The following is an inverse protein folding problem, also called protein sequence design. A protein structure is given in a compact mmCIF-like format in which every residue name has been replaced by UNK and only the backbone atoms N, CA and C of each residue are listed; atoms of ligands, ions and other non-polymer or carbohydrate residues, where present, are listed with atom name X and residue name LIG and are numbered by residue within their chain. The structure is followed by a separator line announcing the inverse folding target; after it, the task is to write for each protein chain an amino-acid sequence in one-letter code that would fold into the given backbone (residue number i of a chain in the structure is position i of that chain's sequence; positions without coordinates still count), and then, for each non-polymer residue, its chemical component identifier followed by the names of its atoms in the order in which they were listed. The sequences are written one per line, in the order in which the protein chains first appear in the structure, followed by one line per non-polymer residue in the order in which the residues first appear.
data_IF_774200457426
#
_entry.id   IF_774200457426
#
_cell.length_a   1.000
_cell.length_b   1.000
_cell.length_c   1.000
_cell.angle_alpha   90.00
_cell.angle_beta   90.00
_cell.angle_gamma   90.00
#
_symmetry.space_group_name_H-M   'P 1'
#
loop_
_entity.id
_entity.type
_entity.pdbx_description
1 polymer ?
#
# COMPACT_ATOMS: atom_id res chain seq x y z
N UNK A 1 37.00 -43.73 22.48
CA UNK A 1 36.19 -43.10 21.94
C UNK A 1 35.38 -42.72 22.69
N UNK A 2 35.54 -41.15 23.15
CA UNK A 2 35.17 -40.10 23.97
C UNK A 2 33.96 -39.80 23.86
N UNK A 3 33.12 -40.08 24.51
CA UNK A 3 31.63 -39.55 24.70
C UNK A 3 31.46 -38.35 24.49
N UNK A 4 31.73 -37.23 25.27
CA UNK A 4 32.31 -36.14 25.30
C UNK A 4 32.01 -35.13 24.26
N UNK A 5 32.88 -35.65 22.97
CA UNK A 5 32.82 -34.88 21.63
C UNK A 5 31.52 -35.02 20.55
N UNK A 6 30.53 -36.01 21.07
CA UNK A 6 29.51 -36.09 20.26
C UNK A 6 28.07 -34.97 20.41
N UNK A 7 28.19 -34.01 21.97
CA UNK A 7 27.28 -32.97 22.13
C UNK A 7 27.29 -31.54 21.38
N UNK A 8 28.94 -31.38 21.13
CA UNK A 8 29.43 -29.80 20.36
C UNK A 8 28.96 -30.06 19.26
N UNK A 9 28.60 -31.03 18.00
CA UNK A 9 28.47 -30.87 16.69
C UNK A 9 26.95 -30.82 16.61
N UNK A 10 26.22 -31.22 18.05
CA UNK A 10 24.55 -31.38 17.71
C UNK A 10 24.18 -29.69 17.97
N UNK A 11 25.27 -28.99 18.62
CA UNK A 11 24.85 -27.51 18.72
C UNK A 11 25.18 -26.20 17.98
N UNK A 12 25.87 -26.97 16.96
CA UNK A 12 26.44 -26.08 16.14
C UNK A 12 25.37 -26.17 14.92
N UNK A 13 24.56 -27.22 14.72
CA UNK A 13 23.50 -27.62 13.51
C UNK A 13 22.02 -26.80 13.71
N UNK A 14 22.18 -26.69 15.20
CA UNK A 14 20.50 -25.61 15.82
C UNK A 14 21.00 -24.05 15.14
N UNK A 15 22.37 -23.34 15.50
CA UNK A 15 22.44 -22.26 15.62
C UNK A 15 22.22 -21.92 14.13
N UNK A 16 22.88 -23.02 12.93
CA UNK A 16 22.74 -22.43 11.86
C UNK A 16 21.36 -22.32 10.82
N UNK A 17 20.30 -23.34 11.64
CA UNK A 17 18.76 -23.46 11.29
C UNK A 17 18.00 -22.12 11.50
N UNK A 18 18.50 -21.80 12.77
CA UNK A 18 17.82 -20.66 13.38
C UNK A 18 18.63 -19.30 12.87
N UNK A 19 19.73 -19.25 12.27
CA UNK A 19 20.28 -17.87 11.60
C UNK A 19 19.55 -17.68 10.24
N UNK A 20 19.78 -19.12 9.65
CA UNK A 20 18.94 -18.94 7.99
C UNK A 20 17.39 -18.73 8.28
N UNK A 21 16.90 -19.04 8.99
CA UNK A 21 15.63 -18.71 9.02
C UNK A 21 15.48 -17.37 9.01
N UNK A 22 15.88 -16.32 10.41
CA UNK A 22 15.88 -14.91 10.44
C UNK A 22 16.01 -14.17 8.82
N UNK A 23 17.36 -15.31 8.18
CA UNK A 23 17.31 -14.29 6.84
C UNK A 23 16.63 -14.30 6.26
N UNK A 24 16.23 -15.30 6.03
CA UNK A 24 14.32 -15.64 5.19
C UNK A 24 13.51 -14.14 5.44
N UNK A 25 13.32 -14.39 6.33
CA UNK A 25 12.19 -13.60 7.22
C UNK A 25 11.93 -11.90 6.51
N UNK A 26 13.36 -11.30 6.76
CA UNK A 26 13.98 -10.10 6.47
C UNK A 26 14.20 -9.79 4.79
N UNK A 27 14.46 -10.98 4.19
CA UNK A 27 14.18 -10.37 2.96
C UNK A 27 12.56 -10.90 2.35
N UNK A 28 11.44 -11.48 2.83
CA UNK A 28 10.69 -11.81 2.58
C UNK A 28 9.65 -10.71 2.58
N UNK A 29 9.84 -9.84 3.46
CA UNK A 29 9.40 -8.33 3.75
C UNK A 29 9.58 -7.12 3.11
N UNK A 30 8.99 -6.61 2.46
CA UNK A 30 8.90 -5.89 1.32
C UNK A 30 9.12 -4.50 2.09
N UNK A 31 10.03 -3.32 0.99
CA UNK A 31 10.13 -2.08 1.98
C UNK A 31 9.29 -1.61 2.77
N UNK A 32 9.40 -1.40 3.79
CA UNK A 32 8.67 -0.24 4.79
C UNK A 32 8.17 1.44 4.03
N UNK A 33 6.85 1.34 3.63
CA UNK A 33 6.71 2.70 2.95
C UNK A 33 6.88 3.72 3.90
N UNK A 34 6.91 3.67 5.09
CA UNK A 34 7.07 5.04 5.99
C UNK A 34 8.20 5.43 5.71
N UNK A 35 9.20 4.81 5.74
CA UNK A 35 10.50 5.18 5.26
C UNK A 35 10.97 5.47 3.95
N UNK A 36 9.85 5.74 2.92
CA UNK A 36 10.36 5.55 1.71
C UNK A 36 9.53 7.12 1.51
N UNK A 37 10.26 7.65 0.48
CA UNK A 37 9.83 9.02 -0.19
C UNK A 37 8.93 8.63 -1.30
N UNK A 38 8.04 9.81 -1.50
CA UNK A 38 6.61 8.95 -2.48
C UNK A 38 7.17 8.56 -4.09
N UNK A 39 8.94 9.16 -4.29
CA UNK A 39 9.24 8.93 -5.60
C UNK A 39 9.34 7.14 -5.82
N UNK A 40 10.44 6.71 -3.83
CA UNK A 40 10.67 5.24 -4.33
C UNK A 40 9.37 4.36 -4.20
N UNK A 41 8.18 5.44 -3.25
CA UNK A 41 6.85 4.35 -3.35
C UNK A 41 6.22 4.20 -4.68
N UNK A 42 6.40 5.14 -5.60
CA UNK A 42 6.29 5.24 -7.13
C UNK A 42 7.05 4.22 -7.75
N UNK A 43 7.91 4.14 -7.67
CA UNK A 43 8.99 3.61 -8.09
C UNK A 43 8.96 2.09 -7.94
N UNK A 44 8.78 1.48 -6.56
CA UNK A 44 8.56 0.82 -6.06
C UNK A 44 6.85 -0.24 -6.81
N UNK A 45 5.96 0.92 -6.74
CA UNK A 45 4.88 0.22 -7.23
C UNK A 45 5.30 -0.33 -8.48
N UNK A 46 5.64 0.13 -9.09
CA UNK A 46 6.35 -0.22 -10.84
C UNK A 46 7.28 -1.52 -11.16
N UNK A 47 7.73 -1.78 -9.45
CA UNK A 47 9.06 -3.08 -9.80
C UNK A 47 8.09 -4.39 -9.92
N UNK A 48 8.78 -5.30 -10.42
CA UNK A 48 8.74 -6.95 -10.28
C UNK A 48 8.38 -7.14 -8.99
N UNK A 49 9.40 -6.75 -8.10
CA UNK A 49 9.32 -6.97 -6.58
C UNK A 49 7.98 -6.49 -5.91
N UNK A 50 7.02 -5.56 -6.21
CA UNK A 50 5.80 -5.07 -6.19
C UNK A 50 4.90 -6.07 -6.54
N UNK A 51 4.97 -6.65 -7.76
CA UNK A 51 4.26 -7.04 -8.47
C UNK A 51 4.28 -8.84 -8.33
N UNK A 52 4.81 -8.95 -7.72
CA UNK A 52 5.36 -10.62 -7.23
C UNK A 52 4.62 -10.85 -5.52
N UNK A 53 4.31 -9.71 -5.07
CA UNK A 53 4.09 -9.48 -3.62
C UNK A 53 2.56 -10.08 -3.62
N UNK A 54 1.73 -11.19 -2.52
CA UNK A 54 0.48 -11.24 -2.62
C UNK A 54 -0.28 -10.16 -2.32
N UNK A 55 -1.85 -10.50 -2.82
CA UNK A 55 -2.26 -9.59 -2.98
C UNK A 55 -2.74 -8.72 -1.15
N UNK A 56 -2.55 -9.30 -0.46
CA UNK A 56 -2.64 -8.91 0.87
C UNK A 56 -1.39 -7.98 1.30
N UNK A 57 -0.37 -8.61 0.90
CA UNK A 57 0.74 -7.32 0.95
C UNK A 57 1.18 -6.52 0.22
N UNK A 58 0.23 -6.23 -1.09
CA UNK A 58 0.37 -5.09 -1.78
C UNK A 58 -0.61 -4.15 -1.27
N UNK A 59 -1.94 -4.89 -0.46
CA UNK A 59 -3.00 -4.14 0.22
C UNK A 59 -2.49 -3.04 1.15
N UNK A 60 -1.28 -3.44 1.95
CA UNK A 60 -1.23 -3.68 3.45
C UNK A 60 -0.05 -2.69 3.04
N UNK A 61 0.75 -2.30 1.92
CA UNK A 61 1.87 -1.89 1.54
C UNK A 61 1.46 -0.36 1.31
N UNK A 62 0.17 -0.69 0.48
CA UNK A 62 -0.67 0.57 0.05
C UNK A 62 -1.35 1.19 0.86
N UNK A 63 -1.62 0.72 2.16
CA UNK A 63 -2.59 1.02 3.30
C UNK A 63 -1.54 1.85 3.91
N UNK A 64 -0.52 1.16 4.67
CA UNK A 64 0.94 2.37 5.50
C UNK A 64 1.41 3.30 4.29
N UNK A 65 1.69 3.12 3.18
CA UNK A 65 1.93 4.25 2.42
C UNK A 65 0.93 5.42 2.33
N UNK A 66 -0.58 5.27 2.66
CA UNK A 66 -1.33 5.87 2.76
C UNK A 66 -1.04 6.65 4.01
N UNK A 67 -0.56 5.86 4.71
CA UNK A 67 -1.00 6.05 6.18
C UNK A 67 0.27 7.20 6.45
N UNK A 68 1.09 6.62 6.15
CA UNK A 68 2.69 7.67 6.31
C UNK A 68 2.22 9.27 5.39
N UNK A 69 1.73 9.39 3.97
CA UNK A 69 1.38 10.50 3.31
C UNK A 69 0.32 11.77 4.57
N UNK A 70 -0.42 10.87 5.28
CA UNK A 70 -1.60 11.19 6.33
C UNK A 70 -0.97 11.90 7.54
N UNK A 71 0.15 10.97 8.15
CA UNK A 71 0.78 11.26 8.95
C UNK A 71 1.83 12.20 8.78
N UNK A 72 2.42 12.39 7.64
CA UNK A 72 3.55 13.46 6.59
C UNK A 72 2.50 14.98 6.89
N UNK A 73 1.36 14.85 6.27
CA UNK A 73 0.57 16.02 5.88
C UNK A 73 0.16 16.78 7.09
N UNK A 74 -0.16 15.88 8.86
CA UNK A 74 -0.57 16.33 9.89
C UNK A 74 0.74 17.01 10.38
N UNK A 75 1.69 16.21 10.18
CA UNK A 75 3.10 16.71 10.78
C UNK A 75 3.99 18.01 10.69
N UNK A 76 3.09 18.40 9.08
CA UNK A 76 3.47 19.54 8.27
C UNK A 76 2.55 21.00 8.95
N UNK A 77 3.97 22.19 9.21
CA UNK A 77 3.01 23.16 9.49
C UNK A 77 2.00 23.51 8.37
N UNK A 78 0.97 24.52 9.18
CA UNK A 78 -0.25 25.06 7.97
C UNK A 78 0.35 25.36 6.66
N UNK A 79 0.95 26.41 6.36
CA UNK A 79 1.11 27.05 5.27
C UNK A 79 2.23 26.39 4.41
N UNK A 80 3.05 25.41 4.68
CA UNK A 80 3.27 23.75 4.39
C UNK A 80 2.45 23.44 3.76
N UNK A 81 1.56 22.70 4.10
CA UNK A 81 0.47 21.21 3.94
C UNK A 81 0.26 21.65 2.41
N UNK A 82 -0.04 23.08 1.85
CA UNK A 82 -0.87 23.24 0.06
C UNK A 82 0.34 23.01 -0.71
N UNK A 83 1.48 22.72 -0.46
CA UNK A 83 2.69 22.68 -0.85
C UNK A 83 3.13 21.05 -0.95
N UNK A 84 2.67 20.24 -0.05
CA UNK A 84 2.78 19.12 0.21
C UNK A 84 1.42 18.54 -0.63
N UNK A 85 0.34 19.10 -0.56
CA UNK A 85 -0.73 18.23 -1.52
C UNK A 85 -0.40 18.57 -2.82
N UNK A 86 0.27 19.65 -3.06
CA UNK A 86 0.42 19.57 -4.69
C UNK A 86 1.59 18.75 -5.01
N UNK A 87 3.00 18.73 -4.27
CA UNK A 87 3.51 17.70 -4.74
C UNK A 87 3.01 16.24 -5.05
N UNK A 88 2.05 15.71 -3.83
CA UNK A 88 0.96 14.89 -3.66
C UNK A 88 0.16 14.50 -5.25
N UNK A 89 -0.44 15.78 -5.51
CA UNK A 89 -1.40 15.65 -6.73
C UNK A 89 -0.42 15.24 -7.58
N UNK A 90 0.88 15.94 -8.42
CA UNK A 90 1.71 15.93 -9.04
C UNK A 90 2.19 14.64 -9.31
N UNK A 91 2.59 14.09 -8.00
CA UNK A 91 2.83 12.41 -8.08
C UNK A 91 1.77 11.56 -8.18
N UNK A 92 0.28 11.53 -8.34
CA UNK A 92 -0.52 10.52 -8.78
C UNK A 92 -0.87 11.22 -10.16
N UNK A 93 -0.93 12.72 -10.45
CA UNK A 93 -0.58 13.04 -12.26
C UNK A 93 0.41 11.91 -13.01
N UNK A 94 1.38 11.83 -12.71
CA UNK A 94 2.54 11.34 -13.00
C UNK A 94 2.08 9.77 -13.07
N UNK A 95 2.04 9.13 -11.97
CA UNK A 95 1.47 8.09 -11.97
C UNK A 95 0.23 7.43 -13.31
N UNK A 96 -0.96 8.77 -13.19
CA UNK A 96 -1.97 8.30 -14.26
C UNK A 96 -0.99 8.31 -15.20
N UNK A 97 -0.62 8.85 -15.76
CA UNK A 97 0.06 9.26 -17.13
C UNK A 97 0.73 7.84 -17.73
N UNK A 98 1.39 7.30 -16.84
CA UNK A 98 1.86 6.04 -16.94
C UNK A 98 1.19 4.92 -17.34
N UNK A 99 -0.35 4.83 -16.28
CA UNK A 99 -1.35 3.92 -16.43
C UNK A 99 -1.35 2.88 -15.73
N UNK A 100 -2.38 2.29 -15.61
CA UNK A 100 -2.05 1.36 -14.80
C UNK A 100 -1.38 0.12 -14.95
N UNK A 101 -1.06 -0.71 -14.14
CA UNK A 101 0.33 -1.93 -14.25
C UNK A 101 -0.45 -2.78 -14.94
N UNK A 102 0.17 -3.81 -16.19
CA UNK A 102 -0.37 -4.82 -16.82
C UNK A 102 -1.27 -5.56 -16.16
N UNK A 103 -0.91 -6.10 -15.14
CA UNK A 103 -1.24 -7.04 -14.57
C UNK A 103 -2.94 -6.45 -13.32
N UNK A 104 -2.84 -4.94 -13.25
CA UNK A 104 -4.31 -4.34 -12.71
C UNK A 104 -4.88 -4.28 -14.29
N UNK A 105 -4.98 -3.86 -15.56
CA UNK A 105 -5.54 -3.90 -16.36
C UNK A 105 -6.33 -5.69 -16.98
N UNK A 106 -5.31 -6.35 -16.97
CA UNK A 106 -6.56 -8.00 -16.59
C UNK A 106 -7.20 -7.96 -15.65
N UNK A 107 -7.06 -7.69 -14.18
CA UNK A 107 -8.19 -7.38 -13.29
C UNK A 107 -9.83 -6.57 -13.88
N UNK A 108 -9.36 -5.96 -14.24
CA UNK A 108 -10.20 -5.02 -14.28
C UNK A 108 -11.03 -5.25 -15.52
N UNK A 109 -11.00 -5.68 -16.35
CA UNK A 109 -11.63 -6.40 -17.81
C UNK A 109 -12.68 -7.19 -17.34
N UNK A 110 -13.03 -7.57 -16.37
CA UNK A 110 -13.86 -8.53 -15.46
C UNK A 110 -14.83 -7.64 -14.24
N UNK A 111 -15.75 -7.32 -15.46
CA UNK A 111 -16.95 -6.49 -14.65
C UNK A 111 -16.98 -7.01 -13.13
N UNK A 112 -17.51 -8.66 -13.18
CA UNK A 112 -18.14 -9.38 -12.24
C UNK A 112 -17.13 -9.67 -10.59
N UNK A 113 -15.67 -9.47 -11.05
CA UNK A 113 -14.34 -9.46 -10.46
C UNK A 113 -14.71 -8.42 -8.87
N UNK A 114 -15.51 -7.36 -9.00
CA UNK A 114 -15.37 -6.18 -8.19
C UNK A 114 -16.76 -7.20 -7.30
N UNK A 115 -17.82 -7.05 -8.01
CA UNK A 115 -19.41 -7.34 -7.46
C UNK A 115 -18.88 -8.81 -7.03
N UNK A 116 -18.74 -9.45 -7.09
CA UNK A 116 -18.46 -11.07 -6.79
C UNK A 116 -17.40 -10.66 -5.24
N UNK A 117 -16.27 -9.78 -5.50
CA UNK A 117 -15.43 -9.60 -3.93
C UNK A 117 -16.16 -9.18 -2.91
N UNK A 118 -17.27 -8.27 -3.21
CA UNK A 118 -17.92 -7.50 -2.82
C UNK A 118 -19.16 -8.33 -1.60
N UNK A 119 -19.96 -9.33 -2.61
CA UNK A 119 -20.92 -9.97 -2.27
C UNK A 119 -20.39 -11.35 -1.49
N UNK A 120 -19.32 -12.23 -1.58
CA UNK A 120 -18.39 -13.01 -1.11
C UNK A 120 -17.77 -12.81 0.36
N UNK A 121 -17.72 -11.47 0.81
CA UNK A 121 -17.54 -10.88 1.90
C UNK A 121 -18.26 -11.13 2.91
N UNK A 122 -18.18 -12.02 4.13
CA UNK A 122 -19.02 -12.46 4.94
C UNK A 122 -19.03 -11.46 6.22
N UNK A 123 -20.13 -11.48 6.50
CA UNK A 123 -20.52 -10.11 7.63
C UNK A 123 -19.46 -10.36 9.01
N UNK A 124 -19.15 -11.11 8.89
CA UNK A 124 -18.19 -11.12 10.16
C UNK A 124 -16.72 -10.95 9.55
N UNK A 125 -16.30 -10.86 8.19
CA UNK A 125 -14.80 -10.28 8.47
C UNK A 125 -15.32 -8.75 7.78
N UNK A 126 -16.24 -8.31 7.74
CA UNK A 126 -16.89 -6.88 7.26
C UNK A 126 -16.63 -6.35 8.76
N UNK A 127 -17.28 -6.89 9.93
CA UNK A 127 -16.96 -6.75 11.31
C UNK A 127 -15.54 -5.65 11.58
N UNK A 128 -15.15 -7.40 11.39
CA UNK A 128 -13.33 -7.40 11.90
C UNK A 128 -12.69 -6.62 11.31
N UNK A 129 -12.80 -6.14 10.12
CA UNK A 129 -11.87 -5.12 9.44
C UNK A 129 -12.42 -3.50 9.91
N UNK A 130 -13.71 -3.59 10.29
CA UNK A 130 -14.17 -2.31 11.19
C UNK A 130 -13.59 -1.68 12.53
N UNK A 131 -13.60 -3.17 13.12
CA UNK A 131 -13.27 -3.22 14.93
C UNK A 131 -11.90 -2.88 14.92
N UNK A 132 -11.07 -3.35 13.93
CA UNK A 132 -9.58 -3.21 13.94
C UNK A 132 -8.95 -1.72 13.23
N UNK A 133 -9.77 -1.22 12.66
CA UNK A 133 -9.42 0.14 12.27
C UNK A 133 -9.70 1.27 13.23
N UNK A 134 -8.45 2.17 13.85
CA UNK A 134 -8.93 3.21 14.58
C UNK A 134 -9.55 4.51 14.12
N UNK A 135 -10.76 4.77 14.84
CA UNK A 135 -11.59 5.90 14.37
C UNK A 135 -10.84 7.11 14.00
N UNK A 136 -9.97 7.39 14.69
CA UNK A 136 -9.01 8.96 14.61
C UNK A 136 -8.48 8.97 13.28
N UNK A 137 -7.69 7.60 12.84
CA UNK A 137 -6.76 7.65 11.71
C UNK A 137 -7.86 7.94 10.35
N UNK A 138 -9.10 7.24 10.64
CA UNK A 138 -9.93 6.99 9.25
C UNK A 138 -10.45 8.37 9.31
N UNK A 139 -10.44 9.29 10.42
CA UNK A 139 -11.48 10.82 10.07
C UNK A 139 -10.02 11.31 9.77
N UNK A 140 -8.60 11.48 9.94
CA UNK A 140 -8.32 12.11 9.52
C UNK A 140 -7.79 11.89 8.06
N UNK A 141 -7.47 10.32 7.63
CA UNK A 141 -7.70 9.98 5.99
C UNK A 141 -8.75 10.77 5.39
N UNK A 142 -10.05 10.68 6.66
CA UNK A 142 -11.21 11.69 5.44
C UNK A 142 -11.08 13.18 4.95
N UNK A 143 -10.11 13.70 6.37
CA UNK A 143 -9.99 15.16 6.07
C UNK A 143 -8.64 15.03 5.08
N UNK A 144 -8.18 14.46 5.00
CA UNK A 144 -7.04 14.96 3.92
C UNK A 144 -7.39 14.41 2.41
N UNK A 145 -8.41 13.69 2.26
CA UNK A 145 -8.64 13.17 0.71
C UNK A 145 -9.58 14.34 0.22
N UNK A 146 -10.32 14.63 1.77
CA UNK A 146 -10.85 15.99 1.35
C UNK A 146 -10.04 17.36 1.22
N UNK A 147 -9.30 17.82 1.68
CA UNK A 147 -8.08 18.73 1.27
C UNK A 147 -7.53 18.48 -0.22
N UNK A 148 -6.80 17.47 -0.15
CA UNK A 148 -6.68 16.89 -1.97
C UNK A 148 -7.56 17.12 -2.81
N UNK A 149 -9.15 17.07 -2.71
CA UNK A 149 -9.98 17.13 -3.39
C UNK A 149 -10.30 18.90 -3.94
N UNK A 150 -10.17 19.38 -3.01
CA UNK A 150 -10.41 20.75 -2.65
C UNK A 150 -9.17 21.81 -3.78
N UNK A 151 -8.06 20.71 -3.34
CA UNK A 151 -6.67 21.24 -4.20
C UNK A 151 -7.07 21.02 -5.57
N UNK A 152 -7.39 20.43 -5.80
CA UNK A 152 -7.39 19.34 -6.90
C UNK A 152 -8.32 20.31 -8.08
N UNK A 153 -9.57 20.20 -7.50
CA UNK A 153 -10.54 21.22 -8.01
C UNK A 153 -10.18 23.07 -8.16
N UNK A 154 -9.28 23.16 -7.55
CA UNK A 154 -8.33 24.40 -7.45
C UNK A 154 -7.80 24.75 -9.22
N UNK A 155 -6.63 23.13 -8.75
CA UNK A 155 -5.89 23.39 -9.57
C UNK A 155 -6.99 23.11 -11.50
N UNK A 156 -7.90 22.51 -11.66
CA UNK A 156 -8.80 22.41 -12.47
C UNK A 156 -8.97 20.91 -13.18
N UNK A 157 -8.53 20.68 -11.84
CA UNK A 157 -8.24 18.23 -11.92
C UNK A 157 -9.40 18.14 -11.43
N UNK A 158 -10.01 17.04 -12.36
CA UNK A 158 -11.05 16.36 -11.99
C UNK A 158 -10.60 15.10 -11.46
N UNK A 159 -10.93 14.97 -9.79
CA UNK A 159 -10.56 13.44 -9.71
C UNK A 159 -11.24 12.67 -10.37
N UNK A 160 -10.60 11.26 -10.67
CA UNK A 160 -11.33 9.83 -10.78
C UNK A 160 -12.42 9.78 -10.41
N UNK A 161 -13.88 9.60 -10.92
CA UNK A 161 -14.94 9.32 -10.16
C UNK A 161 -14.85 7.64 -9.82
N UNK A 162 -14.06 7.54 -8.39
CA UNK A 162 -14.28 6.05 -8.15
C UNK A 162 -15.80 5.49 -8.14
N UNK A 163 -16.38 4.89 -8.69
CA UNK A 163 -17.85 4.41 -8.54
C UNK A 163 -18.04 3.49 -10.48
N UNK A 164 -18.70 1.89 -9.75
CA UNK A 164 -19.14 1.33 -10.28
C UNK A 164 -20.37 1.49 -11.60
N UNK A 165 -19.25 1.78 -12.66
CA UNK A 165 -20.47 2.75 -13.65
C UNK A 165 -20.06 3.79 -14.29
N UNK A 166 -18.48 4.54 -13.82
CA UNK A 166 -17.93 5.49 -14.74
C UNK A 166 -17.59 4.65 -16.62
N UNK A 167 -18.05 4.53 -17.37
CA UNK A 167 -18.32 4.18 -18.37
C UNK A 167 -17.46 5.39 -19.71
N UNK A 168 -16.77 5.40 -20.68
CA UNK A 168 -16.45 5.92 -21.85
C UNK A 168 -17.03 7.45 -21.61
N UNK A 169 -15.81 8.60 -21.39
CA UNK A 169 -15.97 9.37 -22.13
C UNK A 169 -15.70 9.75 -23.16
N UNK A 170 -16.43 10.32 -24.41
CA UNK A 170 -16.27 10.23 -25.51
C UNK A 170 -14.90 10.84 -26.01
N UNK A 171 -14.39 10.41 -27.10
CA UNK A 171 -12.93 10.47 -27.89
C UNK A 171 -13.61 11.77 -28.51
#
# INVERSE_FOLDING_TARGET
MNIKNKWFAAAAIIIVIVSSSLVAYFYSSGPDPAKMTSDQIAKYIQSEDFNSLSHEQRRDFMHQAMDSRVNTYYSLPPDERTKYLDKVIDDMAALRRQGPPPQMRDRMRDPNSLRNRFQNASAADRRARRETRDPEQSFRQRQFFQAMRTRMGQRGMQMPRFGPGGGGGPR
#
